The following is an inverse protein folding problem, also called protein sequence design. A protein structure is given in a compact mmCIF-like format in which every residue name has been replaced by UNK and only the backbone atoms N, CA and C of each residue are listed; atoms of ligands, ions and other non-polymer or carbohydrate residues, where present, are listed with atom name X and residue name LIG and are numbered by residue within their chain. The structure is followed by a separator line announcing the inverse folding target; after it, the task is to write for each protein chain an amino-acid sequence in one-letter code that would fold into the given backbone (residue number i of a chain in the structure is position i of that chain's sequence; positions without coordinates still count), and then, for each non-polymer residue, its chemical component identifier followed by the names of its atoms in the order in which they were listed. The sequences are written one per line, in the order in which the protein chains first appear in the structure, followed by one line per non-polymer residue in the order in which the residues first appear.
data_IF_225680567213
#
_entry.id   IF_225680567213
#
_cell.length_a   1.000
_cell.length_b   1.000
_cell.length_c   1.000
_cell.angle_alpha   90.00
_cell.angle_beta   90.00
_cell.angle_gamma   90.00
#
_symmetry.space_group_name_H-M   'P 1'
#
loop_
_entity.id
_entity.type
_entity.pdbx_description
1 polymer ?
#
# COMPACT_ATOMS: atom_id res chain seq x y z
N UNK A 1 3.53 -2.17 -20.55
CA UNK A 1 3.13 -1.54 -19.38
C UNK A 1 4.41 -1.15 -18.20
N UNK A 2 4.30 -0.05 -18.28
CA UNK A 2 5.57 0.98 -16.92
C UNK A 2 4.86 0.99 -15.69
N UNK A 3 5.43 0.68 -14.76
CA UNK A 3 4.57 0.33 -13.37
C UNK A 3 5.19 1.35 -12.65
N UNK A 4 4.49 2.40 -11.67
CA UNK A 4 5.74 3.03 -10.89
C UNK A 4 5.05 2.00 -9.46
N UNK A 5 5.54 1.98 -8.58
CA UNK A 5 5.66 1.21 -7.27
C UNK A 5 6.18 2.17 -6.17
N UNK A 6 5.15 2.10 -4.89
CA UNK A 6 5.82 2.90 -4.00
C UNK A 6 6.18 2.19 -2.41
N UNK A 7 7.42 2.25 -1.59
CA UNK A 7 7.14 1.76 -0.71
C UNK A 7 7.32 2.76 0.23
N UNK A 8 7.01 3.19 1.61
CA UNK A 8 7.51 3.84 2.35
C UNK A 8 9.12 3.91 3.19
N UNK A 9 9.21 2.55 3.51
CA UNK A 9 10.32 2.48 4.63
C UNK A 9 11.44 2.10 3.83
N UNK A 10 12.99 1.59 3.42
CA UNK A 10 13.98 0.90 2.99
C UNK A 10 13.88 -0.31 3.12
N UNK A 11 13.08 -1.09 4.53
CA UNK A 11 13.54 -2.30 4.41
C UNK A 11 12.16 -3.11 3.78
N UNK A 12 11.15 -2.50 3.47
CA UNK A 12 10.07 -2.39 2.19
C UNK A 12 11.02 -2.45 0.54
N UNK A 13 11.84 -1.49 0.35
CA UNK A 13 12.31 -1.69 -0.69
C UNK A 13 13.19 -2.36 -0.88
N UNK A 14 14.22 -2.80 0.20
CA UNK A 14 15.47 -3.67 -0.55
C UNK A 14 15.19 -4.91 -1.27
N UNK A 15 14.21 -5.98 -0.82
CA UNK A 15 14.08 -7.06 -1.58
C UNK A 15 13.06 -6.62 -3.09
N UNK A 16 12.72 -5.40 -3.37
CA UNK A 16 12.66 -5.25 -4.40
C UNK A 16 13.62 -4.65 -5.71
N UNK A 17 14.44 -4.03 -4.87
CA UNK A 17 15.64 -3.33 -5.68
C UNK A 17 16.51 -4.72 -5.82
N UNK A 18 17.06 -5.30 -5.25
CA UNK A 18 17.53 -6.93 -5.07
C UNK A 18 16.70 -7.68 -6.73
N UNK A 19 15.86 -7.69 -6.60
CA UNK A 19 14.89 -8.08 -8.06
C UNK A 19 14.45 -7.74 -9.29
N UNK A 20 15.37 -6.34 -9.59
CA UNK A 20 15.41 -5.90 -10.50
C UNK A 20 16.24 -5.97 -11.87
N UNK A 21 15.63 -6.46 -12.94
CA UNK A 21 16.70 -6.36 -13.73
C UNK A 21 17.18 -5.18 -14.53
N UNK A 22 18.39 -5.29 -14.18
CA UNK A 22 19.10 -3.93 -14.80
C UNK A 22 18.99 -2.80 -14.34
N UNK A 23 19.01 -2.74 -12.98
CA UNK A 23 18.71 -1.82 -12.11
C UNK A 23 19.57 -0.16 -12.31
N UNK A 24 19.06 0.67 -12.75
CA UNK A 24 19.87 2.38 -12.18
C UNK A 24 19.17 3.22 -11.52
N UNK A 25 20.20 4.06 -10.74
CA UNK A 25 19.31 5.01 -9.86
C UNK A 25 19.46 6.55 -10.49
N UNK A 26 18.15 6.88 -10.29
CA UNK A 26 18.16 8.14 -11.15
C UNK A 26 17.93 8.93 -9.48
N UNK A 27 17.95 10.14 -9.93
CA UNK A 27 17.78 11.32 -8.52
C UNK A 27 16.75 12.23 -9.37
N UNK A 28 15.74 12.52 -8.71
CA UNK A 28 14.73 13.70 -8.60
C UNK A 28 14.03 13.99 -7.41
N UNK A 29 14.44 15.40 -7.56
CA UNK A 29 13.69 16.61 -6.13
C UNK A 29 14.28 15.63 -4.90
N UNK A 30 15.65 14.95 -4.71
CA UNK A 30 15.94 14.58 -3.51
C UNK A 30 15.67 13.29 -3.54
N UNK A 31 14.88 12.60 -3.70
CA UNK A 31 14.85 11.42 -3.83
C UNK A 31 15.13 10.16 -4.93
N UNK A 32 15.69 8.78 -4.70
CA UNK A 32 16.17 8.38 -5.02
C UNK A 32 15.48 7.16 -5.81
N UNK A 33 14.86 7.36 -7.37
CA UNK A 33 14.11 6.49 -8.04
C UNK A 33 15.09 4.82 -8.22
N UNK A 34 14.85 3.93 -8.67
CA UNK A 34 15.01 2.78 -9.09
C UNK A 34 14.76 2.50 -10.61
N UNK A 35 15.34 2.31 -11.48
CA UNK A 35 14.21 2.02 -12.50
C UNK A 35 14.76 0.94 -13.08
N UNK A 36 14.25 -0.08 -13.97
CA UNK A 36 14.36 -1.33 -14.18
C UNK A 36 12.79 -2.21 -14.90
N UNK A 37 13.38 -3.54 -14.62
CA UNK A 37 12.41 -4.33 -15.38
C UNK A 37 12.11 -5.86 -14.06
N UNK A 38 10.86 -5.94 -14.03
CA UNK A 38 10.68 -7.33 -13.66
C UNK A 38 10.05 -8.41 -14.60
N UNK A 39 10.86 -9.33 -15.03
CA UNK A 39 10.15 -10.15 -16.67
C UNK A 39 9.91 -9.16 -18.09
N UNK A 40 9.04 -9.00 -18.37
CA UNK A 40 8.59 -7.94 -19.78
C UNK A 40 8.10 -6.49 -18.92
N UNK A 41 7.55 -6.28 -17.81
CA UNK A 41 7.13 -5.30 -17.28
C UNK A 41 8.00 -4.04 -16.69
N UNK A 42 8.20 -2.77 -17.27
CA UNK A 42 8.81 -2.09 -16.85
C UNK A 42 8.61 -1.31 -15.46
N UNK A 43 9.74 -1.12 -14.95
CA UNK A 43 9.64 -0.76 -13.13
C UNK A 43 9.93 0.31 -12.87
N UNK A 44 9.38 1.33 -11.70
CA UNK A 44 9.77 2.68 -11.12
C UNK A 44 10.04 2.65 -9.92
N UNK A 45 11.00 1.88 -9.13
CA UNK A 45 10.46 2.06 -7.46
C UNK A 45 11.18 3.36 -6.88
N UNK A 46 10.43 3.69 -5.41
CA UNK A 46 10.46 4.74 -4.90
C UNK A 46 10.39 4.42 -3.55
N UNK A 47 11.43 4.86 -2.41
CA UNK A 47 11.17 4.95 -1.41
C UNK A 47 10.38 6.45 -0.95
N UNK A 48 9.13 6.31 -0.70
CA UNK A 48 8.39 8.18 -0.72
C UNK A 48 8.90 8.45 0.59
N UNK A 49 9.03 7.80 1.80
CA UNK A 49 8.74 8.25 3.41
C UNK A 49 7.19 7.59 3.77
N UNK A 50 7.43 7.96 5.45
CA UNK A 50 6.13 7.71 5.77
C UNK A 50 5.32 8.69 5.64
N UNK A 51 4.21 8.40 5.49
CA UNK A 51 2.89 9.31 5.75
C UNK A 51 2.33 9.91 4.75
N UNK A 52 0.71 10.27 4.62
CA UNK A 52 -0.17 10.27 3.30
C UNK A 52 0.88 11.70 2.55
N UNK A 53 1.24 12.78 2.86
CA UNK A 53 1.96 13.49 1.60
C UNK A 53 3.16 13.32 1.25
N UNK A 54 4.03 12.82 1.67
CA UNK A 54 4.87 11.94 1.07
C UNK A 54 5.35 11.00 0.30
N UNK A 55 3.83 9.81 0.79
CA UNK A 55 3.71 9.03 -0.37
C UNK A 55 2.77 9.79 -1.88
N UNK A 56 1.69 10.48 -1.18
CA UNK A 56 1.33 11.85 -2.82
C UNK A 56 2.00 12.31 -3.64
N UNK A 57 2.93 12.91 -3.17
CA UNK A 57 4.11 13.52 -4.16
C UNK A 57 5.14 12.48 -4.60
N UNK A 58 5.23 11.26 -4.34
CA UNK A 58 5.94 10.12 -5.14
C UNK A 58 5.59 9.32 -5.94
N UNK A 59 3.51 9.81 -5.83
CA UNK A 59 2.50 9.88 -7.38
C UNK A 59 2.90 10.78 -8.37
N UNK A 60 2.59 11.55 -7.63
CA UNK A 60 2.76 12.89 -9.38
C UNK A 60 4.35 12.88 -9.83
N UNK A 61 5.03 12.23 -9.03
CA UNK A 61 6.78 12.91 -9.60
C UNK A 61 6.96 11.13 -10.55
N UNK A 62 6.21 9.97 -10.24
CA UNK A 62 6.34 8.43 -11.17
C UNK A 62 5.13 9.04 -12.23
N UNK A 63 3.89 9.83 -12.03
CA UNK A 63 3.33 10.35 -13.07
C UNK A 63 3.83 11.40 -14.05
N UNK A 64 4.20 12.20 -13.40
CA UNK A 64 4.82 13.31 -14.82
C UNK A 64 5.82 13.09 -15.22
N UNK A 65 7.22 12.79 -14.27
CA UNK A 65 8.36 12.37 -14.82
C UNK A 65 9.08 10.82 -15.15
N UNK A 66 8.60 10.09 -14.67
CA UNK A 66 8.75 9.10 -15.22
C UNK A 66 7.72 7.91 -16.35
N UNK A 67 6.75 9.05 -16.48
CA UNK A 67 5.51 8.58 -17.21
C UNK A 67 4.96 7.47 -17.00
N UNK A 68 4.94 6.44 -15.47
CA UNK A 68 4.12 5.46 -15.42
C UNK A 68 2.45 5.13 -15.64
N UNK A 69 2.31 3.96 -16.24
CA UNK A 69 0.72 3.96 -16.37
C UNK A 69 0.06 3.55 -14.94
N UNK A 70 0.81 2.66 -14.28
CA UNK A 70 0.36 2.23 -13.02
C UNK A 70 0.81 2.82 -11.68
N UNK A 71 0.04 2.16 -10.34
CA UNK A 71 1.08 2.69 -9.47
C UNK A 71 -0.01 1.70 -8.52
N UNK A 72 1.57 1.07 -7.74
CA UNK A 72 1.00 -0.21 -6.86
C UNK A 72 1.85 0.22 -5.52
N UNK A 73 1.21 0.15 -4.61
CA UNK A 73 1.96 1.04 -3.01
C UNK A 73 2.28 -0.72 -2.55
N UNK A 74 3.13 -0.99 -1.96
CA UNK A 74 3.36 -2.36 -1.31
C UNK A 74 4.35 -2.03 0.11
N UNK A 75 4.55 -2.65 0.84
CA UNK A 75 4.32 -2.28 2.66
C UNK A 75 3.88 -3.15 3.35
N UNK A 76 4.25 -3.03 4.94
CA UNK A 76 4.02 -3.22 5.85
C UNK A 76 2.27 -2.81 6.82
N UNK A 77 1.85 -2.64 7.16
CA UNK A 77 0.33 -2.90 8.08
C UNK A 77 -0.08 -3.57 9.44
N UNK A 78 -0.68 -2.54 10.22
CA UNK A 78 -1.43 -3.17 11.39
C UNK A 78 -2.52 -4.00 10.88
N UNK A 79 -2.61 -5.53 11.65
CA UNK A 79 -3.96 -6.01 11.38
C UNK A 79 -5.16 -5.38 12.61
N UNK A 80 -6.05 -5.23 11.79
CA UNK A 80 -7.14 -4.79 12.86
C UNK A 80 -8.79 -6.13 13.24
N UNK A 81 -8.63 -6.70 11.45
CA UNK A 81 -9.36 -7.84 11.89
C UNK A 81 -9.10 -8.87 12.77
N UNK A 82 -10.37 -9.79 12.96
CA UNK A 82 -10.03 -11.19 13.71
C UNK A 82 -9.76 -12.30 12.80
N UNK A 83 -8.46 -13.07 12.88
CA UNK A 83 -8.29 -14.22 11.99
C UNK A 83 -7.27 -13.71 11.05
N UNK A 84 -6.81 -12.38 11.06
CA UNK A 84 -5.55 -12.24 10.21
C UNK A 84 -4.20 -12.42 11.43
N UNK A 85 -2.79 -12.75 10.93
CA UNK A 85 -1.98 -13.55 11.76
C UNK A 85 -1.35 -12.02 11.10
N UNK A 86 -0.06 -12.00 11.79
CA UNK A 86 1.41 -11.67 11.08
C UNK A 86 1.93 -12.22 10.36
N UNK A 87 2.49 -11.94 9.77
CA UNK A 87 2.81 -12.37 8.38
C UNK A 87 1.74 -12.70 7.48
N UNK A 88 0.56 -12.46 7.59
CA UNK A 88 -0.83 -12.64 6.73
C UNK A 88 -0.30 -11.69 5.36
N UNK A 89 -0.87 -11.55 4.21
CA UNK A 89 -1.07 -10.57 3.11
C UNK A 89 -2.56 -10.02 2.89
N UNK A 90 -3.19 -8.60 3.13
CA UNK A 90 -3.70 -8.00 2.76
C UNK A 90 -4.15 -7.30 1.51
N UNK A 91 -4.70 -7.60 0.69
CA UNK A 91 -4.80 -6.78 -0.63
C UNK A 91 -5.97 -6.10 -0.51
N UNK A 92 -5.60 -4.63 -0.83
CA UNK A 92 -7.03 -3.19 -0.57
C UNK A 92 -8.09 -3.88 -2.05
N UNK A 93 -8.68 -4.14 -1.84
CA UNK A 93 -10.10 -3.80 -3.02
C UNK A 93 -10.67 -2.45 -2.45
N UNK A 94 -10.47 -1.81 -1.67
CA UNK A 94 -11.18 -0.58 -1.12
C UNK A 94 -9.89 0.44 -0.04
N UNK A 95 -10.13 1.90 -0.18
CA UNK A 95 -9.23 2.16 0.81
C UNK A 95 -10.19 2.93 1.51
N UNK A 96 -9.96 3.52 2.29
CA UNK A 96 -10.27 4.88 3.06
C UNK A 96 -9.26 5.57 4.08
N UNK A 97 -9.90 6.79 4.64
CA UNK A 97 -8.92 7.50 5.49
C UNK A 97 -9.51 7.65 7.33
N UNK A 98 -8.97 7.26 8.50
CA UNK A 98 -9.49 6.83 8.97
C UNK A 98 -9.80 7.98 10.02
N UNK A 99 -8.19 8.94 9.79
CA UNK A 99 -8.07 10.26 10.20
C UNK A 99 -8.90 11.71 9.53
N UNK A 100 -9.47 11.32 8.54
CA UNK A 100 -10.46 12.28 7.85
C UNK A 100 -11.95 12.57 9.03
N UNK A 101 -12.24 13.91 9.23
CA UNK A 101 -13.30 14.25 9.65
C UNK A 101 -14.19 15.57 8.77
N UNK A 102 -14.76 15.64 8.11
CA UNK A 102 -15.38 16.55 7.46
C UNK A 102 -17.47 16.72 7.73
N UNK A 103 -17.58 15.73 8.84
CA UNK A 103 -18.69 15.55 9.35
C UNK A 103 -19.34 16.99 9.31
N UNK A 104 -19.07 17.43 9.36
CA UNK A 104 -19.50 19.20 9.87
C UNK A 104 -20.29 19.67 8.55
N UNK A 105 -19.65 18.93 7.20
CA UNK A 105 -20.48 19.64 6.05
C UNK A 105 -21.11 18.39 5.56
N UNK A 106 -21.60 17.79 6.00
CA UNK A 106 -22.18 16.79 6.03
C UNK A 106 -21.90 15.53 5.08
N UNK A 107 -20.57 15.31 5.34
CA UNK A 107 -19.80 13.98 4.38
C UNK A 107 -19.65 13.24 5.61
N UNK A 108 -19.60 12.01 5.39
CA UNK A 108 -19.59 10.45 6.10
C UNK A 108 -18.22 10.82 6.78
N UNK A 109 -17.71 10.15 8.27
CA UNK A 109 -15.97 10.23 8.61
C UNK A 109 -15.38 9.59 7.48
N UNK A 110 -14.04 9.70 7.53
CA UNK A 110 -13.37 9.52 6.68
C UNK A 110 -13.09 10.22 5.38
N UNK A 111 -14.63 10.16 4.92
CA UNK A 111 -14.59 11.28 3.35
C UNK A 111 -13.99 12.59 3.01
N UNK A 112 -12.85 12.65 2.31
CA UNK A 112 -12.60 13.74 2.50
C UNK A 112 -13.78 14.77 1.36
N UNK A 113 -13.35 16.22 1.80
CA UNK A 113 -14.73 16.94 1.27
C UNK A 113 -14.19 16.78 -0.56
N UNK A 114 -15.43 16.72 -1.43
CA UNK A 114 -15.66 16.55 -2.51
C UNK A 114 -14.98 15.05 -3.36
N UNK A 115 -14.48 13.84 -2.60
CA UNK A 115 -14.10 12.75 -2.75
C UNK A 115 -15.05 12.04 -2.57
N UNK A 116 -14.79 10.58 -2.83
CA UNK A 116 -15.38 9.10 -2.69
C UNK A 116 -15.10 9.27 -1.00
N UNK A 117 -16.05 8.58 -0.38
CA UNK A 117 -15.26 7.73 0.90
C UNK A 117 -14.40 6.41 0.52
N UNK A 118 -14.79 5.90 0.00
CA UNK A 118 -13.77 4.73 -0.90
C UNK A 118 -13.35 4.80 -2.10
N UNK A 119 -11.53 4.86 -1.88
CA UNK A 119 -10.80 4.62 -3.36
C UNK A 119 -10.59 2.71 -3.65
N UNK A 120 -11.57 2.94 -4.73
CA UNK A 120 -11.29 1.21 -5.07
C UNK A 120 -9.91 0.92 -6.24
N UNK A 121 -9.29 -0.15 -5.84
CA UNK A 121 -8.27 -0.75 -6.69
C UNK A 121 -9.00 -1.12 -8.00
N UNK A 122 -7.80 -1.00 -8.71
CA UNK A 122 -7.86 -1.29 -10.19
C UNK A 122 -8.74 -2.85 -10.26
N UNK A 123 -9.99 -3.02 -10.75
CA UNK A 123 -10.53 -4.63 -10.77
C UNK A 123 -9.83 -5.38 -11.58
N UNK A 124 -9.22 -5.38 -12.96
CA UNK A 124 -8.45 -6.19 -13.75
C UNK A 124 -6.87 -6.72 -12.71
N UNK A 125 -6.08 -5.98 -11.93
CA UNK A 125 -5.27 -5.83 -11.19
C UNK A 125 -5.98 -6.98 -9.89
N UNK A 126 -6.97 -6.16 -9.31
CA UNK A 126 -7.62 -7.57 -8.83
C UNK A 126 -7.62 -8.74 -9.00
N UNK A 127 -8.45 -8.76 -10.24
CA UNK A 127 -8.66 -10.22 -10.52
C UNK A 127 -7.39 -10.87 -11.12
N UNK A 128 -6.46 -10.52 -11.54
CA UNK A 128 -5.07 -11.32 -12.07
C UNK A 128 -4.34 -11.22 -10.53
N UNK A 129 -3.84 -10.47 -9.80
CA UNK A 129 -3.88 -11.00 -8.52
C UNK A 129 -4.11 -11.86 -7.57
N UNK A 130 -5.09 -12.35 -7.75
CA UNK A 130 -6.19 -13.34 -7.16
C UNK A 130 -5.36 -14.73 -7.67
N UNK A 131 -5.44 -14.41 -9.14
CA UNK A 131 -5.19 -15.94 -9.75
C UNK A 131 -3.69 -16.15 -9.60
N UNK A 132 -2.66 -15.68 -9.37
CA UNK A 132 -1.70 -15.31 -8.94
C UNK A 132 -1.28 -16.10 -7.13
N UNK A 133 -1.96 -16.07 -6.93
CA UNK A 133 -2.16 -15.54 -5.23
C UNK A 133 -2.60 -17.31 -4.94
N UNK A 134 -2.98 -17.97 -5.13
CA UNK A 134 -3.48 -19.47 -5.46
C UNK A 134 -1.94 -20.27 -5.98
N UNK A 135 -1.68 -19.88 -6.25
CA UNK A 135 -0.38 -20.58 -6.18
C UNK A 135 0.73 -20.02 -5.79
N UNK A 136 0.86 -18.92 -4.74
CA UNK A 136 1.64 -19.18 -3.62
C UNK A 136 1.51 -19.67 -2.08
N UNK A 137 2.19 -19.82 -1.38
CA UNK A 137 1.88 -20.72 0.09
C UNK A 137 1.78 -19.13 1.33
N UNK A 138 0.76 -18.33 0.63
CA UNK A 138 1.25 -17.48 1.29
C UNK A 138 -0.63 -17.21 1.98
N UNK A 139 -0.75 -16.95 3.23
CA UNK A 139 -2.12 -16.65 3.33
C UNK A 139 -2.75 -15.08 3.07
N UNK A 140 -3.33 -15.12 2.69
CA UNK A 140 -4.30 -13.80 1.81
C UNK A 140 -5.25 -13.57 2.29
N UNK A 141 -5.71 -12.25 2.01
CA UNK A 141 -7.11 -11.31 2.29
C UNK A 141 -7.71 -10.64 1.29
N UNK A 142 -8.41 -10.30 0.98
CA UNK A 142 -9.07 -9.29 0.32
C UNK A 142 -10.19 -7.90 1.21
N UNK A 143 -9.89 -7.05 1.22
CA UNK A 143 -10.68 -6.19 2.14
C UNK A 143 -10.18 -4.53 1.84
N UNK A 144 -10.81 -4.00 3.14
CA UNK A 144 -10.88 -2.39 3.24
C UNK A 144 -9.73 -2.53 4.08
N UNK A 145 -8.43 -2.04 3.80
CA UNK A 145 -7.62 -0.96 4.32
C UNK A 145 -7.42 0.37 4.78
N UNK A 146 -7.46 0.78 6.01
CA UNK A 146 -7.59 2.38 6.40
C UNK A 146 -6.15 3.01 6.86
N UNK A 147 -6.41 4.12 5.64
CA UNK A 147 -5.07 4.85 6.29
C UNK A 147 -5.13 6.31 7.00
N UNK A 148 -4.13 6.52 7.65
CA UNK A 148 -4.28 7.72 8.40
C UNK A 148 -2.80 7.87 8.84
N UNK A 149 -2.12 9.35 9.23
CA UNK A 149 -1.14 9.74 9.52
C UNK A 149 -0.72 9.66 11.02
N UNK A 150 -1.08 8.39 11.70
CA UNK A 150 -1.09 7.79 12.64
C UNK A 150 -0.53 5.83 12.77
N UNK A 151 0.29 5.99 13.78
CA UNK A 151 0.79 4.50 14.02
C UNK A 151 -0.20 4.15 15.06
N UNK A 152 -1.01 2.98 14.49
CA UNK A 152 -2.38 3.33 15.33
C UNK A 152 -1.67 1.74 16.55
N UNK A 153 -1.53 2.26 17.89
CA UNK A 153 -1.47 1.19 18.78
C UNK A 153 -2.43 1.06 20.30
N UNK A 154 -3.32 0.20 20.05
CA UNK A 154 -3.62 0.39 21.40
C UNK A 154 -5.53 -0.24 21.09
N UNK A 155 -5.96 -0.50 22.10
CA UNK A 155 -7.51 -0.98 21.77
C UNK A 155 -8.19 0.18 21.66
N UNK A 156 -8.21 1.14 22.49
CA UNK A 156 -9.13 3.00 21.71
C UNK A 156 -9.32 3.02 20.41
N UNK A 157 -7.88 3.02 19.90
CA UNK A 157 -7.56 3.60 18.52
C UNK A 157 -8.19 2.51 17.76
N UNK A 158 -8.05 1.37 17.92
CA UNK A 158 -8.70 0.01 17.04
C UNK A 158 -10.44 0.55 17.51
N UNK A 159 -10.74 0.27 18.49
CA UNK A 159 -12.38 0.78 18.83
C UNK A 159 -12.97 1.60 17.94
N UNK A 160 -12.55 2.99 17.87
CA UNK A 160 -12.80 3.98 16.91
C UNK A 160 -12.72 3.70 15.53
N UNK A 161 -11.98 2.92 14.81
CA UNK A 161 -11.84 2.56 13.50
C UNK A 161 -12.80 1.83 12.82
N UNK A 162 -12.72 0.83 14.45
CA UNK A 162 -13.85 0.01 13.80
C UNK A 162 -15.00 0.40 14.20
N UNK A 163 -15.64 1.34 14.77
CA UNK A 163 -16.75 1.99 15.10
C UNK A 163 -17.43 3.02 13.64
N UNK A 164 -16.48 3.29 12.92
CA UNK A 164 -16.92 3.93 11.35
C UNK A 164 -16.51 2.81 10.16
N UNK A 165 -15.62 2.16 10.21
CA UNK A 165 -14.83 0.77 9.23
C UNK A 165 -15.08 -0.68 10.15
N UNK A 166 -16.55 -1.18 10.07
CA UNK A 166 -16.41 -2.28 10.53
C UNK A 166 -16.26 -3.34 9.73
N UNK A 167 -16.13 -3.26 9.09
CA UNK A 167 -15.19 -4.18 7.78
C UNK A 167 -13.79 -3.92 7.61
N UNK A 168 -13.05 -2.98 8.37
CA UNK A 168 -11.34 -2.84 8.11
C UNK A 168 -10.80 -4.43 8.68
N UNK A 169 -9.86 -4.29 7.86
CA UNK A 169 -8.78 -5.96 7.91
C UNK A 169 -7.56 -5.25 8.46
N UNK A 170 -6.81 -4.00 8.26
CA UNK A 170 -6.00 -3.64 8.20
C UNK A 170 -5.78 -2.02 8.52
N UNK A 171 -4.24 -1.50 9.36
CA UNK A 171 -4.03 0.07 8.95
C UNK A 171 -3.01 0.45 8.85
N UNK A 172 -2.67 1.45 7.74
CA UNK A 172 -1.48 1.79 7.72
C UNK A 172 -1.28 3.57 7.17
N UNK A 173 -0.32 4.04 6.48
CA UNK A 173 -0.33 5.23 7.13
C UNK A 173 -0.38 5.91 5.27
N UNK A 174 -0.33 5.04 4.10
CA UNK A 174 -0.11 5.67 2.94
C UNK A 174 -0.76 5.98 1.80
N UNK A 175 -1.89 4.07 1.82
CA UNK A 175 -2.74 3.59 1.16
C UNK A 175 -3.57 4.79 0.67
N UNK A 176 -4.50 5.06 0.85
CA UNK A 176 -5.44 6.43 0.75
C UNK A 176 -5.05 6.95 -0.06
N UNK A 177 -3.94 8.11 0.35
CA UNK A 177 -3.09 9.39 -0.13
C UNK A 177 -2.98 8.80 -1.09
N UNK A 178 -1.86 7.61 -1.98
CA UNK A 178 -1.41 6.96 -3.05
C UNK A 178 -2.97 7.13 -4.18
N UNK A 179 -3.93 6.00 -3.50
CA UNK A 179 -5.13 5.79 -4.41
C UNK A 179 -5.44 7.30 -4.97
N UNK A 180 -5.65 8.42 -3.59
CA UNK A 180 -6.50 9.40 -4.03
C UNK A 180 -5.58 10.12 -4.99
N UNK A 181 -4.40 9.97 -4.96
CA UNK A 181 -3.48 11.13 -6.12
C UNK A 181 -3.19 9.88 -7.55
N UNK A 182 -3.18 8.63 -7.27
CA UNK A 182 -3.53 7.91 -8.51
C UNK A 182 -4.98 8.28 -8.96
N UNK A 183 -6.36 8.13 -8.09
CA UNK A 183 -7.51 8.42 -9.02
C UNK A 183 -6.97 9.66 -9.35
N UNK A 184 -6.90 10.56 -9.02
CA UNK A 184 -6.62 12.32 -9.36
C UNK A 184 -5.91 12.22 -11.04
N UNK A 185 -4.77 11.70 -11.02
CA UNK A 185 -4.47 11.69 -12.16
C UNK A 185 -4.91 10.50 -13.51
N UNK A 186 -5.74 9.59 -12.95
CA UNK A 186 -6.64 8.89 -14.07
C UNK A 186 -5.57 7.56 -13.76
N UNK A 187 -4.87 7.43 -13.17
CA UNK A 187 -3.43 5.97 -13.26
C UNK A 187 -5.11 4.76 -12.32
N UNK A 188 -4.87 3.62 -12.65
CA UNK A 188 -5.01 2.61 -12.06
C UNK A 188 -3.92 2.56 -11.04
N UNK A 189 -4.33 1.68 -10.12
CA UNK A 189 -3.84 1.59 -8.64
C UNK A 189 -3.99 -0.15 -7.64
N UNK A 190 -3.55 -0.61 -7.49
CA UNK A 190 -2.73 -1.57 -6.51
C UNK A 190 -2.60 -0.94 -5.33
N UNK A 191 -2.86 -2.18 -3.74
CA UNK A 191 -2.54 -1.44 -2.38
C UNK A 191 -2.27 -3.38 -2.21
N UNK A 192 -0.62 -3.50 -1.86
CA UNK A 192 -0.69 -4.44 -0.96
C UNK A 192 -0.03 -4.38 0.33
N UNK A 193 -0.17 -4.66 1.37
CA UNK A 193 0.11 -4.95 2.68
C UNK A 193 0.28 -6.42 3.01
N UNK A 194 1.56 -6.75 3.92
CA UNK A 194 2.23 -8.03 5.11
C UNK A 194 1.69 -7.52 6.25
N UNK A 195 1.41 -8.00 7.28
CA UNK A 195 1.30 -7.77 8.44
C UNK A 195 2.39 -7.48 9.52
N UNK A 196 2.69 -6.76 9.99
CA UNK A 196 4.29 -6.64 10.63
C UNK A 196 2.90 -6.24 12.54
N UNK A 197 2.32 -6.52 12.53
CA UNK A 197 1.83 -6.26 13.58
C UNK A 197 0.33 -6.08 13.50
N UNK A 198 -0.49 -6.29 14.89
CA UNK A 198 -1.78 -6.56 15.02
C UNK A 198 -2.48 -5.16 15.84
N UNK A 199 -1.89 -4.30 15.67
CA UNK A 199 -1.89 -2.89 16.19
C UNK A 199 -2.56 -2.46 17.60
N UNK A 200 -2.24 -3.56 18.25
CA UNK A 200 -2.56 -3.78 19.87
C UNK A 200 -1.48 -3.02 20.64
N UNK A 201 -1.39 -3.17 21.72
CA UNK A 201 -0.33 -2.72 22.63
C UNK A 201 1.18 -2.71 22.35
N UNK A 202 1.22 -3.81 21.96
CA UNK A 202 2.62 -4.66 21.59
C UNK A 202 2.86 -4.33 20.27
N UNK A 203 2.05 -3.32 19.33
CA UNK A 203 2.04 -3.31 18.11
C UNK A 203 3.79 -2.41 17.64
N UNK A 204 4.74 -1.95 18.41
CA UNK A 204 5.57 -1.11 18.23
C UNK A 204 6.45 -2.22 18.56
N UNK A 205 6.62 -3.20 19.13
CA UNK A 205 7.27 -3.92 19.50
C UNK A 205 7.57 -5.42 18.35
N UNK A 206 6.07 -6.07 18.17
CA UNK A 206 5.91 -6.62 16.71
C UNK A 206 6.16 -6.03 15.61
N UNK A 207 5.84 -5.06 15.45
CA UNK A 207 6.39 -3.91 14.00
C UNK A 207 8.61 -3.89 14.02
N UNK A 208 8.97 -3.57 14.99
CA UNK A 208 10.37 -3.67 14.84
C UNK A 208 10.52 -5.14 14.52
N UNK A 209 10.43 -6.10 14.98
CA UNK A 209 10.65 -7.76 14.70
C UNK A 209 10.32 -8.00 13.69
N UNK A 210 8.90 -7.52 12.98
CA UNK A 210 8.74 -8.35 12.01
C UNK A 210 8.67 -7.11 10.43
N UNK A 211 9.27 -6.13 10.68
CA UNK A 211 9.42 -5.42 9.43
C UNK A 211 10.11 -6.04 8.54
N UNK A 212 10.92 -6.34 8.21
CA UNK A 212 11.86 -6.81 7.63
C UNK A 212 11.22 -7.87 6.30
N UNK A 213 10.44 -8.60 7.52
CA UNK A 213 10.14 -10.28 6.99
C UNK A 213 8.35 -9.42 6.38
N UNK A 214 7.74 -8.75 7.13
CA UNK A 214 6.67 -8.24 6.16
C UNK A 214 6.78 -7.84 5.03
N UNK A 215 7.84 -6.73 4.82
CA UNK A 215 8.03 -5.97 3.33
C UNK A 215 8.47 -6.76 2.36
N UNK A 216 9.33 -7.84 2.72
CA UNK A 216 10.09 -9.60 2.14
C UNK A 216 8.74 -10.36 1.59
N UNK A 217 7.31 -10.53 2.29
CA UNK A 217 6.53 -10.44 1.76
C UNK A 217 5.16 -10.51 1.10
N UNK A 218 5.12 -9.06 1.30
CA UNK A 218 4.58 -8.20 0.35
C UNK A 218 4.91 -7.99 -0.88
N UNK A 219 6.71 -7.56 -0.57
CA UNK A 219 7.09 -7.85 -2.46
C UNK A 219 7.65 -9.24 -3.06
N UNK A 220 7.35 -10.20 -2.38
CA UNK A 220 7.08 -11.80 -2.89
C UNK A 220 5.19 -11.66 -3.83
N UNK A 221 4.52 -11.18 -3.27
CA UNK A 221 3.51 -11.22 -3.30
C UNK A 221 3.24 -9.92 -4.99
N UNK A 222 3.89 -9.00 -4.86
CA UNK A 222 3.81 -7.61 -5.92
C UNK A 222 4.80 -8.12 -6.89
N UNK A 223 6.01 -9.52 -6.91
CA UNK A 223 6.69 -9.59 -7.92
C UNK A 223 5.88 -10.94 -8.90
N UNK A 224 5.48 -11.99 -8.05
CA UNK A 224 4.46 -12.74 -8.74
C UNK A 224 3.70 -12.05 -9.75
N UNK A 225 3.43 -11.10 -9.16
CA UNK A 225 1.62 -10.62 -10.12
C UNK A 225 2.54 -9.71 -10.92
N UNK A 226 3.65 -8.52 -10.66
CA UNK A 226 4.38 -8.13 -12.10
C UNK A 226 4.77 -9.16 -13.06
N UNK A 227 5.08 -10.13 -12.59
CA UNK A 227 5.79 -11.63 -13.76
C UNK A 227 4.55 -12.14 -14.80
N UNK A 228 3.17 -11.67 -13.89
CA UNK A 228 1.85 -12.50 -14.31
C UNK A 228 1.52 -11.31 -15.29
N UNK A 229 2.05 -9.99 -15.56
CA UNK A 229 0.94 -8.88 -16.42
C UNK A 229 1.97 -9.00 -17.72
N UNK A 230 2.57 -10.20 -17.98
CA UNK A 230 3.20 -10.70 -19.53
C UNK A 230 2.24 -11.10 -20.34
#
# INVERSE_FOLDING_TARGET
MKIGIIAAMPEELVYLTQNLDKPQEVQVLGNTYYTGSVGNTEVVLVQSGIGKVMSAMSVAVLADHFQVEAIINTGSAGALAEGIAVGDVVIAYKLAYHDVDVTAFGYAYGQMAQQPLYFESDKEFIARIKENLSQLEQTWHLGLIATGDSFIAGDDKIASIKTHFPDVLAVEMEGAAIAQAAQALGLPFLVIRAMSDNANHEASISFDEFIIEAGRRSAQVLLAFLKALD
#
